data_IF_311427216758
#
_entry.id   IF_311427216758
#
_cell.length_a   1.000
_cell.length_b   1.000
_cell.length_c   1.000
_cell.angle_alpha   90.00
_cell.angle_beta   90.00
_cell.angle_gamma   90.00
#
_symmetry.space_group_name_H-M   'P 1'
#
loop_
_entity.id
_entity.type
_entity.pdbx_description
1 polymer ?
#
# COMPACT_ATOMS: atom_id res chain seq x y z
N UNK A 1 18.84 -22.99 -6.60
CA UNK A 1 19.47 -21.87 -5.38
C UNK A 1 17.59 -21.62 -4.59
N UNK A 2 17.50 -22.26 -3.76
CA UNK A 2 15.95 -21.60 -3.19
C UNK A 2 15.74 -20.26 -1.27
N UNK A 3 15.19 -19.63 -2.12
CA UNK A 3 15.16 -18.16 -0.99
C UNK A 3 13.43 -18.39 -0.90
N UNK A 4 13.92 -18.38 0.93
CA UNK A 4 12.48 -18.28 1.63
C UNK A 4 12.34 -16.63 1.76
N UNK A 5 10.97 -15.47 1.59
CA UNK A 5 10.56 -14.79 1.62
C UNK A 5 9.51 -14.44 2.42
N UNK A 6 9.55 -13.26 3.56
CA UNK A 6 8.40 -12.78 4.53
C UNK A 6 8.80 -11.98 4.60
N UNK A 7 7.11 -11.05 5.15
CA UNK A 7 7.19 -9.89 5.66
C UNK A 7 7.03 -9.62 6.91
N UNK A 8 7.77 -9.27 7.93
CA UNK A 8 7.93 -9.37 9.05
C UNK A 8 6.52 -8.02 9.87
N UNK A 9 5.84 -8.82 10.50
CA UNK A 9 4.15 -8.25 11.16
C UNK A 9 4.38 -7.10 11.33
N UNK A 10 5.51 -6.58 12.01
CA UNK A 10 5.25 -4.33 11.75
C UNK A 10 6.16 -3.92 10.87
N UNK A 11 5.55 -4.82 9.91
CA UNK A 11 6.07 -3.58 8.52
C UNK A 11 5.28 -3.06 8.22
N UNK A 12 5.55 -1.71 8.01
CA UNK A 12 4.83 -0.26 7.88
C UNK A 12 4.36 -0.19 6.41
N UNK A 13 4.06 -1.41 5.61
CA UNK A 13 3.79 -1.66 4.50
C UNK A 13 4.17 -0.57 3.33
N UNK A 14 5.29 0.22 3.78
CA UNK A 14 5.90 1.09 2.86
C UNK A 14 7.41 0.06 2.86
N UNK A 15 7.11 0.58 1.31
CA UNK A 15 8.82 0.15 0.69
C UNK A 15 9.40 0.90 -0.24
N UNK A 16 10.99 1.06 -0.64
CA UNK A 16 11.60 1.69 -1.52
C UNK A 16 11.02 1.38 -2.63
N UNK A 17 11.44 2.36 -3.86
CA UNK A 17 11.15 1.95 -4.92
C UNK A 17 11.79 0.81 -5.97
N UNK A 18 13.60 0.57 -5.86
CA UNK A 18 14.11 -0.38 -6.17
C UNK A 18 13.50 -1.60 -5.54
N UNK A 19 12.54 -1.54 -4.34
CA UNK A 19 12.08 -3.27 -4.49
C UNK A 19 10.90 -3.79 -4.93
N UNK A 20 10.08 -2.26 -5.43
CA UNK A 20 8.96 -2.54 -6.38
C UNK A 20 9.90 -3.18 -7.25
N UNK A 21 10.66 -2.26 -8.36
CA UNK A 21 11.39 -2.84 -9.64
C UNK A 21 11.84 -4.28 -9.63
N UNK A 22 12.55 -4.80 -7.95
CA UNK A 22 13.02 -6.04 -8.01
C UNK A 22 11.82 -7.03 -7.87
N UNK A 23 10.73 -6.94 -7.50
CA UNK A 23 9.18 -7.75 -7.11
C UNK A 23 8.92 -7.60 -8.52
N UNK A 24 8.79 -6.87 -9.31
CA UNK A 24 8.13 -7.34 -10.86
C UNK A 24 8.94 -8.15 -11.66
N UNK A 25 10.33 -8.48 -11.16
CA UNK A 25 10.81 -9.84 -11.79
C UNK A 25 11.05 -11.00 -11.01
N UNK A 26 11.59 -10.61 -9.53
CA UNK A 26 11.75 -11.76 -8.68
C UNK A 26 10.65 -12.31 -7.59
N UNK A 27 9.15 -11.38 -7.40
CA UNK A 27 8.35 -11.63 -6.35
C UNK A 27 7.41 -12.72 -6.79
N UNK A 28 6.50 -13.09 -6.14
CA UNK A 28 5.43 -13.83 -6.23
C UNK A 28 4.41 -13.37 -7.20
N UNK A 29 3.70 -14.36 -7.83
CA UNK A 29 3.19 -14.30 -8.79
C UNK A 29 0.91 -15.14 -8.34
N UNK A 30 -0.03 -14.20 -9.06
CA UNK A 30 -0.92 -15.14 -8.05
C UNK A 30 -1.41 -16.24 -8.88
N UNK A 31 -0.68 -16.67 -9.58
CA UNK A 31 -0.76 -18.42 -10.15
C UNK A 31 -0.25 -19.51 -8.85
N UNK A 32 0.89 -18.96 -7.72
CA UNK A 32 0.94 -19.87 -6.93
C UNK A 32 0.11 -19.69 -6.01
N UNK A 33 -0.78 -18.61 -5.92
CA UNK A 33 -2.02 -19.18 -4.54
C UNK A 33 -3.13 -19.92 -4.40
N UNK A 34 -3.22 -21.05 -3.06
CA UNK A 34 -3.95 -21.66 -2.73
C UNK A 34 -5.45 -20.86 -3.32
N UNK A 35 -6.26 -21.90 -3.34
CA UNK A 35 -7.67 -21.48 -4.50
C UNK A 35 -8.77 -20.89 -3.04
N UNK A 36 -8.37 -20.57 -1.49
CA UNK A 36 -9.05 -19.78 -1.18
C UNK A 36 -8.18 -18.40 -0.69
N UNK A 37 -6.95 -18.55 -0.40
CA UNK A 37 -5.73 -17.11 -0.89
C UNK A 37 -6.46 -16.56 -2.45
N UNK A 38 -6.51 -17.25 -3.48
CA UNK A 38 -6.84 -16.49 -4.80
C UNK A 38 -7.75 -15.93 -4.83
N UNK A 39 -9.03 -16.92 -4.05
CA UNK A 39 -10.61 -16.19 -4.06
C UNK A 39 -10.59 -14.72 -3.33
N UNK A 40 -9.55 -14.66 -2.14
CA UNK A 40 -9.26 -13.44 -1.37
C UNK A 40 -8.43 -12.76 -2.37
N UNK A 41 -7.47 -12.56 -3.17
CA UNK A 41 -6.76 -12.14 -3.72
C UNK A 41 -8.01 -11.28 -5.21
N UNK A 42 -8.75 -11.70 -5.62
CA UNK A 42 -9.76 -11.53 -6.30
C UNK A 42 -10.76 -10.47 -5.35
N UNK A 43 -11.32 -11.31 -4.65
CA UNK A 43 -12.03 -10.19 -4.17
C UNK A 43 -11.33 -8.54 -3.70
N UNK A 44 -9.83 -8.78 -3.56
CA UNK A 44 -9.01 -8.00 -2.91
C UNK A 44 -8.99 -6.52 -4.19
N UNK A 45 -9.07 -7.14 -5.33
CA UNK A 45 -9.15 -6.70 -6.69
C UNK A 45 -10.34 -5.77 -7.01
N UNK A 46 -11.58 -6.62 -6.51
CA UNK A 46 -12.37 -5.78 -6.40
C UNK A 46 -13.00 -4.65 -5.71
N UNK A 47 -12.66 -4.69 -4.47
CA UNK A 47 -13.28 -4.02 -3.47
C UNK A 47 -11.72 -2.61 -3.41
N UNK A 48 -11.13 -2.96 -3.92
CA UNK A 48 -10.00 -1.76 -4.27
C UNK A 48 -9.58 -1.47 -5.69
N UNK A 49 -10.50 -1.36 -6.24
CA UNK A 49 -9.94 -0.96 -7.71
C UNK A 49 -8.77 0.55 -7.78
N UNK A 50 -7.86 0.46 -8.68
CA UNK A 50 -6.73 1.19 -9.21
C UNK A 50 -6.55 1.00 -10.81
N UNK A 51 -7.11 2.24 -11.26
CA UNK A 51 -6.63 2.43 -12.42
C UNK A 51 -5.13 2.59 -13.00
N UNK A 52 -4.65 1.74 -14.17
CA UNK A 52 -3.51 1.83 -14.44
C UNK A 52 -2.09 1.24 -13.68
N UNK A 53 -2.97 0.21 -12.65
CA UNK A 53 -2.21 -0.32 -12.07
C UNK A 53 -1.63 -1.58 -12.52
N UNK A 54 -0.05 -2.05 -12.71
CA UNK A 54 0.45 -3.32 -13.00
C UNK A 54 -0.25 -3.97 -12.48
N UNK A 55 -0.37 -5.72 -12.85
CA UNK A 55 -1.11 -6.78 -11.94
C UNK A 55 0.12 -6.90 -10.99
N UNK A 56 1.40 -7.21 -10.76
CA UNK A 56 2.60 -7.47 -10.03
C UNK A 56 2.54 -6.57 -9.18
N UNK A 57 2.09 -5.12 -8.54
CA UNK A 57 1.72 -4.47 -7.68
C UNK A 57 0.82 -4.55 -6.95
N UNK A 58 -0.78 -4.68 -7.75
CA UNK A 58 -1.88 -5.52 -7.27
C UNK A 58 -1.41 -6.55 -5.95
N UNK A 59 -0.85 -7.60 -6.55
CA UNK A 59 -0.07 -8.63 -6.18
C UNK A 59 1.04 -8.15 -4.97
N UNK A 60 1.73 -7.34 -4.98
CA UNK A 60 2.63 -7.04 -3.95
C UNK A 60 1.71 -6.29 -2.80
N UNK A 61 1.18 -5.38 -2.94
CA UNK A 61 0.43 -4.53 -1.74
C UNK A 61 -0.81 -5.79 -1.17
N UNK A 62 -1.18 -6.42 -1.99
CA UNK A 62 -1.75 -7.97 -1.09
C UNK A 62 -0.87 -8.79 -0.21
N UNK A 63 0.17 -9.10 -0.81
CA UNK A 63 1.11 -10.02 0.07
C UNK A 63 1.40 -9.03 1.39
N UNK A 64 1.83 -7.80 0.95
CA UNK A 64 2.28 -7.39 2.27
C UNK A 64 1.12 -6.49 2.38
N UNK A 65 -0.24 -6.22 2.73
CA UNK A 65 -0.84 -6.20 3.47
C UNK A 65 -1.66 -7.25 4.90
N UNK A 66 -1.56 -8.61 4.03
CA UNK A 66 -1.67 -10.13 4.41
C UNK A 66 -0.16 -10.81 5.00
N UNK A 67 0.61 -10.03 5.18
CA UNK A 67 2.18 -10.74 5.23
C UNK A 67 2.40 -12.02 4.73
N UNK A 68 2.04 -12.46 2.87
CA UNK A 68 2.01 -13.77 2.75
C UNK A 68 3.09 -14.17 2.62
N UNK A 69 3.72 -14.98 2.82
CA UNK A 69 5.46 -15.49 2.45
C UNK A 69 5.53 -15.67 1.26
N UNK A 70 6.36 -16.69 0.62
CA UNK A 70 6.72 -17.23 -0.60
C UNK A 70 8.17 -17.88 -0.70
N UNK A 71 8.30 -18.57 -1.83
CA UNK A 71 9.83 -19.01 -2.16
C UNK A 71 9.79 -18.69 -3.07
N UNK A 72 10.97 -18.15 -3.18
CA UNK A 72 11.23 -17.72 -4.68
C UNK A 72 12.65 -18.85 -5.05
N UNK A 73 12.75 -19.35 -6.03
CA UNK A 73 13.91 -20.48 -6.23
C UNK A 73 14.29 -20.01 -7.85
N UNK A 74 15.89 -20.27 -8.33
CA UNK A 74 15.93 -20.23 -10.13
C UNK A 74 16.92 -21.12 -9.65
N UNK A 75 17.13 -22.18 -11.12
CA UNK A 75 18.24 -22.44 -11.78
C UNK A 75 18.92 -22.30 -13.02
N UNK A 76 19.57 -22.68 -13.43
CA UNK A 76 20.16 -22.85 -14.60
C UNK A 76 20.00 -23.55 -15.48
N UNK A 77 19.52 -23.10 -17.22
CA UNK A 77 19.44 -24.29 -17.70
C UNK A 77 20.35 -24.12 -19.36
N UNK A 78 20.31 -24.90 -19.54
CA UNK A 78 21.17 -24.77 -21.35
C UNK A 78 19.87 -24.87 -21.93
N UNK A 79 20.68 -23.31 -22.81
CA UNK A 79 19.50 -22.97 -23.76
C UNK A 79 20.35 -22.83 -25.39
N UNK A 80 20.50 -24.07 -25.93
CA UNK A 80 21.02 -23.88 -27.48
C UNK A 80 20.03 -22.91 -28.36
N UNK A 81 20.83 -22.03 -29.07
CA UNK A 81 21.07 -21.43 -30.29
C UNK A 81 21.33 -21.62 -31.60
N UNK A 82 20.68 -21.72 -32.18
CA UNK A 82 21.45 -22.16 -33.86
C UNK A 82 22.46 -20.75 -34.06
N UNK A 83 23.81 -21.37 -34.37
CA UNK A 83 24.90 -20.09 -35.24
C UNK A 83 25.46 -19.79 -33.38
N UNK A 84 25.08 -20.07 -32.36
CA UNK A 84 25.68 -19.68 -31.04
C UNK A 84 26.55 -21.11 -30.32
N UNK A 85 27.61 -20.79 -30.26
CA UNK A 85 28.72 -21.91 -29.27
C UNK A 85 29.69 -21.13 -28.05
N UNK A 86 29.54 -21.43 -27.15
CA UNK A 86 29.00 -22.58 -26.28
C UNK A 86 27.46 -22.32 -26.04
N UNK A 87 26.42 -22.88 -25.76
CA UNK A 87 25.49 -22.63 -25.27
C UNK A 87 24.87 -22.19 -24.52
N UNK A 88 23.81 -21.43 -24.12
CA UNK A 88 23.70 -19.73 -23.50
C UNK A 88 23.64 -21.15 -21.85
N UNK A 89 23.97 -20.45 -21.31
CA UNK A 89 23.21 -20.80 -19.48
C UNK A 89 22.62 -19.56 -19.64
N UNK A 90 21.30 -20.05 -19.32
CA UNK A 90 20.46 -19.32 -19.06
C UNK A 90 19.73 -19.41 -17.80
N UNK A 91 19.01 -18.27 -16.76
CA UNK A 91 18.65 -18.28 -15.48
C UNK A 91 17.34 -18.69 -15.37
N UNK A 92 16.78 -19.60 -14.82
CA UNK A 92 14.97 -20.13 -15.27
C UNK A 92 14.80 -19.41 -13.21
N UNK A 93 13.77 -18.50 -13.49
CA UNK A 93 12.89 -18.11 -12.15
C UNK A 93 11.33 -18.81 -11.90
N UNK A 94 11.59 -19.42 -10.35
CA UNK A 94 10.02 -19.78 -10.18
C UNK A 94 9.23 -19.08 -8.87
N UNK A 95 8.39 -19.11 -8.03
CA UNK A 95 7.79 -19.00 -7.34
C UNK A 95 6.84 -20.12 -7.04
N UNK A 96 6.83 -20.47 -5.71
CA UNK A 96 6.17 -21.22 -5.26
C UNK A 96 5.40 -20.80 -3.97
N UNK A 97 4.18 -21.02 -3.22
CA UNK A 97 3.91 -20.70 -2.18
C UNK A 97 4.28 -21.29 -0.79
N UNK A 98 4.24 -21.15 0.20
CA UNK A 98 4.41 -21.30 1.48
C UNK A 98 3.85 -21.72 2.57
N UNK A 99 3.49 -23.59 2.58
CA UNK A 99 2.51 -23.89 2.95
C UNK A 99 2.93 -23.82 4.54
N UNK A 100 3.48 -22.70 5.09
CA UNK A 100 3.76 -22.66 7.06
C UNK A 100 2.75 -21.62 6.81
N UNK A 101 2.05 -21.10 5.93
CA UNK A 101 1.18 -20.04 6.36
C UNK A 101 -0.31 -20.46 6.39
N UNK A 102 -1.16 -20.74 7.38
CA UNK A 102 -2.75 -20.77 6.77
C UNK A 102 -3.34 -20.38 5.63
N UNK A 103 -4.01 -20.71 4.81
CA UNK A 103 -4.53 -19.91 3.84
C UNK A 103 -6.03 -19.14 3.93
N UNK A 104 -6.29 -19.39 5.40
CA UNK A 104 -7.44 -18.50 5.59
C UNK A 104 -6.44 -16.96 6.26
N UNK A 105 -5.41 -16.74 6.12
CA UNK A 105 -4.65 -15.48 6.56
C UNK A 105 -4.95 -14.32 5.84
N UNK A 106 -5.40 -14.89 4.46
CA UNK A 106 -5.41 -14.47 3.14
C UNK A 106 -6.91 -14.53 2.25
N UNK A 107 -8.22 -14.65 2.77
CA UNK A 107 -8.82 -15.73 2.35
C UNK A 107 -9.82 -14.50 2.44
N UNK A 108 -11.30 -14.61 1.43
CA UNK A 108 -12.32 -13.58 1.30
C UNK A 108 -12.81 -12.59 2.61
N UNK A 109 -13.08 -13.78 3.82
CA UNK A 109 -13.30 -12.98 5.50
C UNK A 109 -12.33 -11.81 5.49
N UNK A 110 -11.17 -12.41 5.78
CA UNK A 110 -9.96 -11.70 6.06
C UNK A 110 -9.87 -10.43 5.22
N UNK A 111 -9.95 -10.25 3.96
CA UNK A 111 -9.93 -9.09 2.87
C UNK A 111 -11.15 -8.52 3.08
N UNK A 112 -12.21 -8.65 3.18
CA UNK A 112 -12.93 -8.20 4.01
C UNK A 112 -13.62 -7.32 5.46
N UNK A 113 -12.84 -7.55 6.15
CA UNK A 113 -12.53 -7.83 7.73
C UNK A 113 -11.46 -6.29 7.28
N UNK A 114 -10.18 -6.32 6.58
CA UNK A 114 -9.43 -5.05 6.39
C UNK A 114 -9.92 -4.69 5.54
N UNK A 115 -11.05 -4.26 4.67
CA UNK A 115 -11.64 -3.26 4.05
C UNK A 115 -12.56 -2.38 4.78
N UNK A 116 -13.34 -3.27 5.67
CA UNK A 116 -13.98 -3.07 6.42
C UNK A 116 -13.79 -1.89 7.78
N UNK A 117 -12.50 -2.47 8.43
CA UNK A 117 -11.54 -1.06 9.18
C UNK A 117 -11.33 -0.28 8.32
N UNK A 118 -10.89 -0.40 7.28
CA UNK A 118 -10.70 1.10 6.53
C UNK A 118 -12.08 2.16 6.52
N UNK A 119 -12.78 1.23 6.42
CA UNK A 119 -14.36 1.98 5.83
C UNK A 119 -15.07 2.53 7.15
N UNK A 120 -14.41 1.72 8.49
CA UNK A 120 -14.78 2.28 9.90
C UNK A 120 -14.48 3.40 10.72
N UNK A 121 -13.22 3.47 10.11
CA UNK A 121 -11.93 4.13 10.67
C UNK A 121 -12.48 5.66 10.58
N UNK A 122 -13.02 6.88 10.99
CA UNK A 122 -14.03 7.80 11.00
C UNK A 122 -12.43 8.31 10.16
N UNK A 123 -12.74 9.08 8.94
CA UNK A 123 -12.59 9.37 8.04
C UNK A 123 -12.08 11.25 8.80
N UNK A 124 -10.86 11.40 8.95
CA UNK A 124 -10.37 12.59 8.94
C UNK A 124 -11.73 13.54 7.73
N UNK A 125 -12.52 14.07 7.68
CA UNK A 125 -13.13 15.30 7.15
C UNK A 125 -12.37 16.23 6.53
N UNK A 126 -12.68 16.79 5.93
CA UNK A 126 -11.44 18.23 4.95
C UNK A 126 -11.38 19.11 6.69
N UNK A 127 -10.22 18.73 7.44
CA UNK A 127 -10.16 19.39 8.69
C UNK A 127 -9.66 21.00 8.49
N UNK A 128 -10.87 21.85 8.21
CA UNK A 128 -10.62 22.66 8.59
C UNK A 128 -10.66 23.14 9.82
N UNK A 129 -9.56 23.92 10.06
CA UNK A 129 -8.64 24.71 10.99
C UNK A 129 -8.65 24.33 12.36
N UNK A 130 -7.09 24.18 12.86
CA UNK A 130 -7.05 24.47 14.18
C UNK A 130 -7.91 25.21 15.26
N UNK A 131 -8.38 23.81 15.92
CA UNK A 131 -9.36 24.19 17.07
C UNK A 131 -8.66 24.29 18.19
N UNK A 132 -8.38 25.18 18.77
CA UNK A 132 -7.59 25.60 20.04
C UNK A 132 -7.85 24.66 21.45
N UNK A 133 -6.88 24.28 22.16
CA UNK A 133 -7.38 23.40 23.27
C UNK A 133 -8.35 23.37 24.08
N UNK A 134 -8.00 25.24 24.23
CA UNK A 134 -9.07 25.94 25.10
C UNK A 134 -10.24 25.33 24.75
N UNK A 135 -10.39 25.48 23.62
CA UNK A 135 -11.94 25.82 22.60
C UNK A 135 -12.53 24.33 22.59
N UNK A 136 -11.75 22.94 23.06
CA UNK A 136 -12.32 21.73 22.79
C UNK A 136 -12.08 21.80 24.95
N UNK A 137 -11.36 22.11 25.35
CA UNK A 137 -11.53 22.12 26.97
C UNK A 137 -13.34 22.94 27.85
N UNK A 138 -13.08 23.92 26.95
CA UNK A 138 -14.89 24.83 27.14
C UNK A 138 -16.17 23.75 26.71
N UNK A 139 -15.66 22.97 25.74
CA UNK A 139 -17.02 21.85 25.24
C UNK A 139 -17.21 20.98 26.01
N UNK A 140 -15.72 20.56 26.40
CA UNK A 140 -15.99 19.29 27.44
C UNK A 140 -16.36 19.39 28.98
N UNK A 141 -16.45 20.99 29.20
CA UNK A 141 -17.16 21.01 30.63
C UNK A 141 -18.64 22.24 30.66
N UNK A 142 -18.96 21.57 29.64
CA UNK A 142 -20.75 22.42 29.08
C UNK A 142 -21.67 21.15 29.42
N UNK A 143 -22.74 21.35 30.07
CA UNK A 143 -23.47 19.93 30.82
C UNK A 143 -24.67 20.51 29.49
N UNK A 144 -24.87 21.30 29.00
CA UNK A 144 -26.41 21.43 28.29
C UNK A 144 -25.54 21.49 26.61
N UNK A 145 -26.51 21.17 25.93
CA UNK A 145 -26.47 21.32 24.21
C UNK A 145 -26.34 22.59 24.01
N UNK A 146 -26.82 23.20 24.56
CA UNK A 146 -27.13 24.71 24.02
C UNK A 146 -25.79 25.27 23.91
N UNK A 147 -25.31 25.41 25.23
CA UNK A 147 -23.62 26.10 25.28
C UNK A 147 -23.15 25.49 24.34
N UNK A 148 -22.65 23.78 24.32
CA UNK A 148 -22.05 23.94 22.95
C UNK A 148 -22.36 24.16 21.87
N UNK A 149 -23.97 24.10 21.56
CA UNK A 149 -23.95 24.69 20.34
C UNK A 149 -23.51 26.06 20.08
N UNK A 150 -23.01 27.38 21.34
CA UNK A 150 -23.17 28.45 20.86
C UNK A 150 -21.39 28.55 21.00
N UNK A 151 -20.68 27.99 21.45
CA UNK A 151 -19.27 27.70 21.45
C UNK A 151 -18.76 27.59 20.21
N UNK A 152 -19.29 26.72 18.87
CA UNK A 152 -19.31 26.19 18.07
C UNK A 152 -19.45 27.62 16.92
N UNK A 153 -21.14 28.24 16.98
CA UNK A 153 -20.73 29.29 16.18
C UNK A 153 -19.92 30.03 16.59
N UNK A 154 -19.33 30.59 18.01
CA UNK A 154 -18.85 31.40 18.09
C UNK A 154 -16.96 31.24 17.31
N UNK A 155 -16.74 30.14 17.33
CA UNK A 155 -15.30 29.90 16.65
C UNK A 155 -15.59 29.89 14.86
N UNK A 156 -16.97 29.75 14.60
CA UNK A 156 -17.14 29.98 13.59
C UNK A 156 -17.24 31.07 12.94
N UNK A 157 -17.19 32.35 14.22
CA UNK A 157 -17.26 33.59 13.79
C UNK A 157 -16.17 34.60 13.86
N UNK A 158 -15.07 33.70 14.34
CA UNK A 158 -13.70 34.32 14.39
C UNK A 158 -12.93 34.85 13.80
N UNK A 159 -12.00 35.53 13.18
CA UNK A 159 -11.42 35.90 11.72
C UNK A 159 -10.16 35.46 11.86
N UNK A 160 -9.79 34.17 10.89
CA UNK A 160 -8.27 33.81 10.90
C UNK A 160 -7.15 34.52 10.80
N UNK A 161 -6.08 34.90 11.10
CA UNK A 161 -5.03 35.37 11.05
C UNK A 161 -4.46 34.89 9.19
N UNK A 162 -4.31 35.37 8.99
CA UNK A 162 -4.18 35.26 6.95
C UNK A 162 -2.99 34.70 6.60
N UNK A 163 -2.69 33.55 5.48
CA UNK A 163 -1.82 33.63 4.89
C UNK A 163 -0.61 34.21 4.56
N UNK A 164 0.47 34.20 5.05
CA UNK A 164 1.34 34.94 4.40
C UNK A 164 2.89 34.27 5.24
N UNK A 165 3.31 33.14 5.43
CA UNK A 165 4.11 32.81 5.61
C UNK A 165 4.95 31.32 5.13
N UNK A 166 4.46 30.69 3.94
CA UNK A 166 5.12 30.27 2.70
C UNK A 166 5.15 30.30 1.43
N UNK A 167 5.54 31.25 0.87
CA UNK A 167 6.51 31.69 -0.20
C UNK A 167 7.50 31.36 -0.12
N UNK A 168 8.97 30.57 0.27
CA UNK A 168 10.09 30.23 -1.14
C UNK A 168 10.39 28.91 -0.83
N UNK A 169 10.60 28.21 -1.25
CA UNK A 169 11.23 27.21 -1.76
C UNK A 169 10.96 27.12 -3.75
N UNK A 170 11.09 27.87 -4.07
CA UNK A 170 11.66 27.27 -5.77
C UNK A 170 12.61 26.47 -5.85
N UNK A 171 12.13 25.15 -6.14
CA UNK A 171 13.66 24.31 -6.72
C UNK A 171 14.02 24.20 -7.90
N UNK A 172 15.26 24.83 -8.56
CA UNK A 172 15.73 25.61 -9.90
C UNK A 172 15.89 24.23 -10.44
N UNK A 173 15.45 22.91 -10.59
CA UNK A 173 15.94 21.88 -11.59
C UNK A 173 14.67 21.27 -12.28
N UNK A 174 14.07 22.21 -12.87
CA UNK A 174 13.04 21.63 -14.22
C UNK A 174 14.33 22.14 -15.18
N UNK A 175 14.89 21.10 -15.56
CA UNK A 175 15.49 21.21 -17.05
C UNK A 175 14.99 20.43 -18.08
N UNK A 176 13.92 20.49 -19.07
CA UNK A 176 13.19 19.84 -20.03
C UNK A 176 14.29 20.20 -21.00
N UNK A 177 14.89 18.83 -21.27
CA UNK A 177 15.84 18.64 -22.49
C UNK A 177 16.48 17.29 -23.55
N UNK A 178 15.22 17.01 -24.13
CA UNK A 178 15.55 16.33 -25.35
C UNK A 178 14.30 16.66 -26.05
N UNK A 179 14.32 18.19 -26.82
CA UNK A 179 14.00 17.75 -28.22
C UNK A 179 14.70 16.99 -29.48
N UNK A 180 13.41 15.91 -30.13
CA UNK A 180 13.27 15.53 -31.41
C UNK A 180 14.65 14.32 -31.52
#
# INVERSE_FOLDING_TARGET
>A
MVFPFHFNEVFPNKYPRWFVKWFRFMGSIPEIFPPKVLQGYQKYKSVFPQQGVPLFEYTLQFMIIFKLPWIMSWNYKKQEVDGVSPPLLVREFSARWWNAVSEDQADMKAVMSHYNSLVRSPSPGPSCSNTDDDTIKRIQECKSKEEIQRILDEVRKSPTPSEELYQDSQDPYEDDGFLN
#
